data_IF_931880805675
#
_entry.id   IF_931880805675
#
_cell.length_a   1.000
_cell.length_b   1.000
_cell.length_c   1.000
_cell.angle_alpha   90.00
_cell.angle_beta   90.00
_cell.angle_gamma   90.00
#
_symmetry.space_group_name_H-M   'P 1'
#
loop_
_entity.id
_entity.type
_entity.pdbx_description
1 polymer ?
#
# COMPACT_ATOMS: atom_id res chain seq x y z
N UNK A 1 12.05 13.06 3.80
CA UNK A 1 11.86 11.72 4.88
C UNK A 1 13.23 10.56 4.03
N UNK A 2 13.97 10.17 4.61
CA UNK A 2 15.27 9.62 4.23
C UNK A 2 15.01 7.77 3.50
N UNK A 3 15.46 7.98 2.13
CA UNK A 3 15.61 6.56 1.42
C UNK A 3 16.56 5.85 1.03
N UNK A 4 17.03 4.98 1.98
CA UNK A 4 18.55 4.61 1.40
C UNK A 4 18.29 3.05 1.00
N UNK A 5 19.63 2.20 0.31
CA UNK A 5 19.71 1.08 0.31
C UNK A 5 19.56 0.00 1.36
N UNK A 6 19.07 -1.01 1.59
CA UNK A 6 18.87 -1.88 2.36
C UNK A 6 20.39 -2.68 2.96
N UNK A 7 20.41 -2.89 4.12
CA UNK A 7 21.34 -3.26 4.80
C UNK A 7 21.87 -4.73 4.31
N UNK A 8 22.78 -5.21 4.08
CA UNK A 8 23.33 -6.58 3.53
C UNK A 8 22.85 -7.57 4.11
N UNK A 9 22.74 -7.73 5.34
CA UNK A 9 21.62 -8.82 5.99
C UNK A 9 20.36 -9.58 5.73
N UNK A 10 19.31 -8.10 5.57
CA UNK A 10 18.61 -8.10 5.25
C UNK A 10 18.08 -8.11 3.57
N UNK A 11 19.29 -7.66 2.75
CA UNK A 11 18.63 -7.98 1.38
C UNK A 11 18.88 -9.51 0.90
N UNK A 12 19.49 -10.20 1.93
CA UNK A 12 19.67 -11.28 1.48
C UNK A 12 18.67 -12.51 1.81
N UNK A 13 18.03 -12.28 3.01
CA UNK A 13 16.77 -12.96 3.51
C UNK A 13 15.76 -12.63 2.52
N UNK A 14 15.54 -10.91 2.37
CA UNK A 14 14.43 -10.57 1.49
C UNK A 14 14.76 -11.36 -0.13
N UNK A 15 15.90 -11.51 -0.71
CA UNK A 15 16.54 -12.49 -1.92
C UNK A 15 16.02 -13.29 -1.85
N UNK A 16 16.07 -14.40 -0.74
CA UNK A 16 16.11 -15.81 -0.38
C UNK A 16 14.52 -16.12 -0.45
N UNK A 17 13.83 -15.45 0.22
CA UNK A 17 12.19 -15.43 0.56
C UNK A 17 11.68 -15.37 -0.13
N UNK A 18 11.66 -14.14 -1.38
CA UNK A 18 11.29 -13.76 -2.28
C UNK A 18 11.82 -13.63 -3.63
N UNK A 19 11.98 -15.32 -4.20
CA UNK A 19 12.46 -15.47 -5.21
C UNK A 19 12.13 -15.11 -6.55
N UNK A 20 10.08 -14.57 -6.75
CA UNK A 20 9.50 -13.70 -7.71
C UNK A 20 9.39 -12.66 -7.77
N UNK A 21 10.86 -11.73 -6.95
CA UNK A 21 10.41 -10.39 -7.57
C UNK A 21 10.96 -9.93 -8.59
N UNK A 22 10.70 -8.94 -9.04
CA UNK A 22 10.71 -8.33 -10.64
C UNK A 22 11.19 -6.91 -10.17
N UNK A 23 11.08 -6.89 -8.85
CA UNK A 23 11.54 -4.91 -8.44
C UNK A 23 12.27 -5.06 -6.84
N UNK A 24 13.16 -4.37 -6.71
CA UNK A 24 14.46 -4.32 -5.45
C UNK A 24 13.28 -3.45 -4.81
N UNK A 25 13.69 -3.50 -2.97
CA UNK A 25 13.47 -2.73 -1.88
C UNK A 25 14.30 -1.86 -1.58
N UNK A 26 13.79 -0.84 -0.73
CA UNK A 26 14.19 0.24 -0.31
C UNK A 26 14.26 0.18 1.14
N UNK A 27 15.21 1.06 2.15
CA UNK A 27 14.99 1.27 3.57
C UNK A 27 14.47 2.79 3.55
N UNK A 28 13.86 2.64 4.52
CA UNK A 28 12.96 3.83 4.44
C UNK A 28 12.85 4.51 6.48
N UNK A 29 13.57 5.77 6.46
CA UNK A 29 13.45 6.76 7.34
C UNK A 29 14.50 5.69 8.31
N UNK A 30 14.73 6.56 10.04
CA UNK A 30 15.58 5.90 11.04
C UNK A 30 15.26 4.83 11.48
N UNK A 31 14.61 3.77 11.34
CA UNK A 31 14.04 2.57 11.86
C UNK A 31 13.77 1.85 10.88
N UNK A 32 14.89 1.95 9.68
CA UNK A 32 15.23 0.81 7.91
C UNK A 32 13.78 0.27 8.06
N UNK A 33 12.63 0.97 7.84
CA UNK A 33 11.29 0.06 7.10
C UNK A 33 11.77 -0.29 5.84
N UNK A 34 11.51 -1.24 5.49
CA UNK A 34 11.42 -2.02 4.38
C UNK A 34 10.28 -2.20 3.30
N UNK A 35 10.44 -1.14 2.25
CA UNK A 35 9.43 -0.82 1.48
C UNK A 35 9.81 -1.31 -0.44
N UNK A 36 8.69 -1.64 -0.92
CA UNK A 36 9.16 -1.27 -3.02
C UNK A 36 10.13 -0.37 -3.04
N UNK A 37 10.79 -0.61 -4.02
CA UNK A 37 11.49 0.75 -4.44
C UNK A 37 10.41 1.73 -5.09
N UNK A 38 9.27 1.09 -5.57
CA UNK A 38 8.71 2.21 -6.26
C UNK A 38 7.94 3.51 -5.49
N UNK A 39 8.22 2.68 -3.83
CA UNK A 39 7.52 3.60 -2.86
C UNK A 39 8.68 5.40 -3.23
N UNK A 40 10.32 5.44 -3.36
CA UNK A 40 10.92 6.22 -3.58
C UNK A 40 10.68 7.19 -4.44
N UNK A 41 9.51 7.17 -5.57
CA UNK A 41 8.85 7.96 -6.42
C UNK A 41 7.87 8.79 -6.04
N UNK A 42 6.99 8.10 -4.69
CA UNK A 42 6.25 8.84 -4.24
C UNK A 42 6.29 9.12 -2.71
N UNK A 43 7.22 9.11 -1.83
CA UNK A 43 7.39 9.87 -0.55
C UNK A 43 7.19 10.63 0.03
N UNK A 44 7.61 11.67 -1.13
CA UNK A 44 7.45 13.06 -0.92
C UNK A 44 6.06 13.55 -0.47
N UNK A 45 5.33 12.70 -1.95
CA UNK A 45 3.53 13.24 -1.99
C UNK A 45 2.89 12.21 -1.02
N UNK A 46 3.59 11.25 -0.32
CA UNK A 46 2.87 10.45 1.20
C UNK A 46 3.08 11.48 1.92
N UNK A 47 4.05 11.38 2.22
CA UNK A 47 4.95 12.30 3.29
C UNK A 47 3.28 13.85 3.84
N UNK A 48 3.61 14.66 2.25
CA UNK A 48 2.77 15.89 2.28
C UNK A 48 1.73 15.37 1.91
N UNK A 49 1.02 14.44 2.25
CA UNK A 49 -1.02 14.45 1.73
C UNK A 49 -1.56 14.95 2.21
N UNK A 50 -2.38 15.75 2.32
CA UNK A 50 -3.26 16.37 2.93
C UNK A 50 -4.45 15.88 3.32
N UNK A 51 -4.30 15.67 4.69
CA UNK A 51 -6.03 15.26 5.06
C UNK A 51 -6.91 15.58 4.96
N UNK A 52 -7.96 15.28 5.10
CA UNK A 52 -9.32 15.91 4.91
C UNK A 52 -9.98 15.41 6.73
N UNK A 53 -11.02 16.18 6.95
CA UNK A 53 -11.99 15.91 8.25
C UNK A 53 -12.82 14.84 8.03
N UNK A 54 -13.53 14.71 6.80
CA UNK A 54 -14.19 13.86 6.48
C UNK A 54 -13.32 12.21 6.35
N UNK A 55 -12.09 11.68 6.30
CA UNK A 55 -11.51 10.53 5.82
C UNK A 55 -11.15 9.99 6.96
N UNK A 56 -12.03 8.55 6.61
CA UNK A 56 -11.83 7.41 7.59
C UNK A 56 -10.55 6.71 7.10
N UNK A 57 -9.50 6.44 7.96
CA UNK A 57 -8.10 5.63 7.74
C UNK A 57 -8.25 4.28 8.73
N UNK A 58 -8.29 3.36 7.68
CA UNK A 58 -7.63 2.12 8.23
C UNK A 58 -6.46 2.07 8.47
N UNK A 59 -5.82 1.52 8.95
CA UNK A 59 -4.48 1.43 9.47
C UNK A 59 -3.86 0.50 10.03
N UNK A 60 -3.64 -0.89 9.39
CA UNK A 60 -3.13 -2.06 9.62
C UNK A 60 -2.24 -2.42 9.63
N UNK A 61 -1.17 -3.83 10.33
CA UNK A 61 -0.77 -4.85 9.52
C UNK A 61 -1.27 -5.46 8.54
N UNK A 62 -0.38 -5.91 7.38
CA UNK A 62 -1.10 -6.85 6.33
C UNK A 62 -1.31 -8.29 7.06
N UNK A 63 -2.33 -9.31 6.90
CA UNK A 63 -3.26 -9.91 7.29
C UNK A 63 -3.77 -10.15 8.33
N UNK A 64 -3.48 -8.91 9.27
CA UNK A 64 -4.46 -8.69 10.98
C UNK A 64 -5.82 -8.19 10.52
N UNK A 65 -6.48 -8.74 9.27
CA UNK A 65 -8.17 -8.53 9.37
C UNK A 65 -8.42 -6.98 8.51
N UNK A 66 -7.78 -6.48 8.01
CA UNK A 66 -8.00 -5.33 6.83
C UNK A 66 -9.28 -5.65 6.81
N UNK A 67 -9.37 -6.46 5.34
CA UNK A 67 -10.57 -6.89 4.72
C UNK A 67 -11.94 -6.88 5.70
N UNK A 68 -11.56 -7.57 6.80
CA UNK A 68 -12.62 -7.26 7.48
C UNK A 68 -13.20 -6.20 7.71
N UNK A 69 -12.34 -5.17 8.36
CA UNK A 69 -12.68 -3.92 8.77
C UNK A 69 -12.98 -2.93 7.92
N UNK A 70 -12.55 -3.10 6.44
CA UNK A 70 -13.29 -2.29 5.39
C UNK A 70 -14.81 -2.92 4.90
N UNK A 71 -15.00 -3.50 5.16
CA UNK A 71 -16.23 -4.32 5.27
C UNK A 71 -17.13 -3.52 5.95
N UNK A 72 -16.95 -3.55 7.52
CA UNK A 72 -17.72 -3.35 8.13
C UNK A 72 -17.94 -2.03 8.55
N UNK A 73 -16.58 -1.44 8.12
CA UNK A 73 -16.67 0.07 8.13
C UNK A 73 -17.33 0.40 6.80
N UNK A 74 -17.50 -0.25 5.89
CA UNK A 74 -18.30 -0.08 4.73
C UNK A 74 -19.55 0.40 5.52
N UNK A 75 -20.58 -0.82 6.19
CA UNK A 75 -21.63 -0.98 6.53
C UNK A 75 -22.34 0.25 7.56
N UNK A 76 -20.86 0.52 8.52
CA UNK A 76 -21.38 1.50 9.31
C UNK A 76 -21.46 3.27 8.95
N UNK A 77 -20.76 3.49 7.47
CA UNK A 77 -20.80 4.84 7.54
C UNK A 77 -21.71 5.19 6.28
N UNK A 78 -22.42 3.92 5.63
CA UNK A 78 -22.89 3.76 4.28
C UNK A 78 -24.44 3.38 4.55
N UNK A 79 -24.84 3.53 5.96
CA UNK A 79 -26.52 2.77 6.70
C UNK A 79 -26.37 1.82 5.99
N UNK A 80 -25.62 0.72 6.28
CA UNK A 80 -25.48 -0.67 5.55
C UNK A 80 -25.94 -0.87 4.19
N UNK A 81 -25.72 -0.06 3.12
CA UNK A 81 -25.61 -0.44 2.17
C UNK A 81 -24.87 -1.46 1.30
N UNK A 82 -25.49 -2.83 1.89
CA UNK A 82 -25.44 -3.92 0.55
C UNK A 82 -25.36 -3.97 -0.68
N UNK A 83 -26.67 -3.04 -0.90
CA UNK A 83 -26.72 -3.39 -2.81
C UNK A 83 -25.11 -2.84 -3.10
N UNK A 84 -24.99 -2.02 -2.78
CA UNK A 84 -23.76 -1.05 -3.40
C UNK A 84 -21.98 -2.01 -2.81
N UNK A 85 -22.64 -2.59 -2.02
CA UNK A 85 -21.26 -3.35 -1.03
C UNK A 85 -20.92 -4.96 -1.85
N UNK A 86 -22.50 -5.39 -2.67
CA UNK A 86 -22.19 -6.65 -3.66
C UNK A 86 -21.45 -6.39 -5.02
N UNK A 87 -22.14 -5.19 -5.33
CA UNK A 87 -21.89 -4.33 -6.62
C UNK A 87 -20.27 -4.86 -7.26
N UNK A 88 -19.77 -3.57 -6.31
CA UNK A 88 -18.73 -2.78 -6.46
C UNK A 88 -17.74 -3.78 -5.96
N UNK A 89 -16.22 -3.90 -5.99
CA UNK A 89 -15.08 -4.64 -5.74
C UNK A 89 -14.62 -3.61 -4.39
N UNK A 90 -14.02 -4.30 -3.47
CA UNK A 90 -13.54 -3.53 -2.30
C UNK A 90 -12.70 -2.59 -2.49
N UNK A 91 -11.87 -2.64 -3.53
CA UNK A 91 -10.78 -1.84 -3.69
C UNK A 91 -11.34 -0.58 -4.34
N UNK A 92 -12.54 -0.43 -4.97
CA UNK A 92 -13.15 0.72 -5.50
C UNK A 92 -13.62 1.76 -4.29
N UNK A 93 -14.29 0.36 -3.28
CA UNK A 93 -14.75 1.39 -2.09
C UNK A 93 -14.12 1.48 -1.20
N UNK A 94 -12.74 0.78 -0.72
CA UNK A 94 -11.82 1.15 0.00
C UNK A 94 -10.40 1.16 -0.61
N UNK A 95 -9.84 2.04 -0.68
CA UNK A 95 -8.87 1.95 -1.87
C UNK A 95 -7.76 1.76 -1.08
N UNK A 96 -6.46 1.41 -1.22
CA UNK A 96 -5.15 0.86 -0.32
C UNK A 96 -4.29 2.75 -0.75
N UNK A 97 -3.99 3.16 -0.17
CA UNK A 97 -3.20 4.50 -0.09
C UNK A 97 -1.88 4.44 -1.02
N UNK A 98 -1.16 3.26 -0.59
CA UNK A 98 0.17 3.24 -1.43
C UNK A 98 0.45 1.92 -2.12
N UNK A 99 -0.93 1.72 -2.55
CA UNK A 99 -0.79 0.22 -3.59
C UNK A 99 -0.01 0.21 -4.72
N UNK A 100 0.07 1.56 -5.56
CA UNK A 100 0.51 2.01 -6.47
C UNK A 100 2.12 1.89 -6.26
N UNK A 101 2.51 1.50 -5.16
CA UNK A 101 4.70 1.51 -5.33
C UNK A 101 4.94 0.16 -5.14
N UNK A 102 3.78 -1.10 -5.69
CA UNK A 102 3.78 -2.07 -5.73
C UNK A 102 4.11 -2.29 -8.03
N UNK A 103 3.42 -1.81 -8.46
CA UNK A 103 3.42 -1.52 -9.74
C UNK A 103 4.47 -0.92 -10.32
N UNK A 104 5.53 -1.46 -10.15
CA UNK A 104 6.30 -0.43 -11.53
C UNK A 104 6.11 -0.73 -12.74
N UNK A 105 6.92 -0.14 -13.97
CA UNK A 105 6.92 -0.73 -15.17
C UNK A 105 7.37 -2.25 -15.60
N UNK A 106 8.45 -2.30 -14.70
CA UNK A 106 9.13 -3.93 -14.90
C UNK A 106 7.84 -4.87 -14.42
N UNK A 107 7.35 -4.60 -13.83
CA UNK A 107 6.30 -5.51 -12.89
C UNK A 107 5.46 -5.72 -13.71
N UNK A 108 4.63 -4.29 -14.20
CA UNK A 108 3.57 -4.08 -15.46
C UNK A 108 4.08 -5.39 -16.62
N UNK A 109 4.96 -5.05 -17.37
CA UNK A 109 5.63 -5.20 -18.40
C UNK A 109 5.52 -6.85 -18.00
N UNK A 110 5.72 -7.46 -16.65
CA UNK A 110 6.05 -8.58 -15.87
C UNK A 110 4.60 -9.42 -16.49
N UNK A 111 3.42 -8.89 -15.44
CA UNK A 111 2.50 -8.98 -15.48
C UNK A 111 2.04 -9.26 -16.99
N UNK A 112 2.16 -8.53 -17.73
CA UNK A 112 1.32 -8.75 -19.01
C UNK A 112 1.81 -9.72 -19.98
N UNK A 113 3.46 -10.21 -19.61
CA UNK A 113 3.39 -10.92 -20.69
C UNK A 113 3.70 -12.51 -20.13
N UNK A 114 3.20 -12.69 -18.64
CA UNK A 114 2.76 -13.83 -17.80
C UNK A 114 1.65 -14.56 -18.39
N UNK A 115 0.73 -13.05 -18.38
CA UNK A 115 -0.57 -13.06 -18.81
C UNK A 115 -0.88 -13.52 -20.63
N UNK A 116 -0.05 -13.83 -21.50
CA UNK A 116 0.29 -13.49 -22.53
C UNK A 116 0.13 -12.12 -23.80
N UNK A 117 0.21 -11.19 -22.79
CA UNK A 117 -0.92 -10.12 -23.41
C UNK A 117 -2.14 -9.80 -23.62
N UNK A 118 -2.45 -10.56 -22.90
CA UNK A 118 -4.36 -10.52 -23.07
C UNK A 118 -4.95 -8.95 -23.19
N UNK A 119 -5.71 -8.68 -23.83
CA UNK A 119 -5.86 -7.34 -24.14
C UNK A 119 -6.70 -6.37 -22.98
N UNK A 120 -7.69 -7.69 -22.21
CA UNK A 120 -8.13 -7.53 -21.03
C UNK A 120 -7.57 -7.16 -19.93
N UNK A 121 -6.41 -7.88 -19.36
CA UNK A 121 -5.48 -7.36 -18.61
C UNK A 121 -4.65 -6.18 -18.85
N UNK A 122 -3.97 -5.92 -19.96
CA UNK A 122 -3.62 -5.10 -20.70
C UNK A 122 -4.20 -3.63 -19.97
N UNK A 123 -6.01 -3.71 -20.31
CA UNK A 123 -6.84 -2.43 -19.95
C UNK A 123 -6.65 -2.35 -18.49
N UNK A 124 -6.62 -3.54 -17.55
CA UNK A 124 -6.86 -3.13 -15.75
C UNK A 124 -5.35 -2.54 -15.52
N UNK A 125 -4.04 -3.06 -16.00
CA UNK A 125 -3.06 -2.92 -15.98
C UNK A 125 -2.42 -0.98 -16.46
N UNK A 126 -3.39 -0.44 -16.98
CA UNK A 126 -3.28 1.24 -17.01
C UNK A 126 -3.05 1.72 -15.97
N UNK A 127 -4.05 1.87 -14.79
CA UNK A 127 -4.05 2.44 -13.41
C UNK A 127 -3.77 2.46 -12.42
N UNK A 128 -2.99 0.74 -12.26
CA UNK A 128 -2.90 0.15 -10.96
C UNK A 128 -1.68 1.06 -10.71
N UNK A 129 -0.73 1.73 -11.47
CA UNK A 129 0.25 2.94 -10.90
C UNK A 129 -0.34 3.71 -10.43
N UNK A 130 -1.45 4.54 -10.74
CA UNK A 130 -2.04 5.87 -10.41
C UNK A 130 -2.19 5.72 -9.25
N UNK A 131 -1.56 6.36 -8.07
CA UNK A 131 -1.66 7.00 -6.82
C UNK A 131 -2.90 7.33 -6.12
N UNK A 132 -4.05 6.58 -5.15
CA UNK A 132 -5.65 7.09 -4.80
C UNK A 132 -5.64 8.26 -5.11
N UNK A 133 -4.74 8.83 -4.40
CA UNK A 133 -4.30 10.23 -3.93
C UNK A 133 -5.23 11.13 -5.18
N UNK A 134 -5.63 10.75 -6.28
CA UNK A 134 -6.39 12.04 -7.40
C UNK A 134 -7.96 11.50 -7.34
N UNK A 135 -8.27 10.65 -6.11
CA UNK A 135 -9.93 10.58 -6.15
C UNK A 135 -10.02 10.95 -4.95
N UNK A 136 -11.60 10.96 -5.31
CA UNK A 136 -12.66 11.36 -3.46
C UNK A 136 -12.92 10.26 -2.84
N UNK A 137 -12.04 9.92 -1.64
CA UNK A 137 -12.92 8.74 -1.22
C UNK A 137 -12.74 9.19 0.29
N UNK A 138 -14.00 8.34 1.19
CA UNK A 138 -14.38 8.43 2.34
C UNK A 138 -13.21 7.81 3.24
N UNK A 139 -13.57 6.44 2.24
CA UNK A 139 -12.25 5.41 3.83
C UNK A 139 -11.00 5.11 3.14
N UNK A 140 -10.08 5.32 3.38
CA UNK A 140 -8.45 5.10 3.03
C UNK A 140 -7.97 3.89 4.03
N UNK A 141 -7.71 2.98 2.70
CA UNK A 141 -6.40 1.93 4.04
C UNK A 141 -5.11 1.88 3.84
N UNK A 142 -4.51 1.81 4.34
CA UNK A 142 -2.79 1.65 4.91
C UNK A 142 -2.56 0.37 5.52
N UNK A 143 -2.46 -0.07 4.53
CA UNK A 143 -1.25 -1.01 4.86
C UNK A 143 0.18 -1.13 5.13
N UNK A 144 0.46 -1.09 6.57
CA UNK A 144 1.78 -1.18 7.38
C UNK A 144 2.41 -2.64 6.48
N UNK A 145 3.37 -1.91 5.52
CA UNK A 145 4.62 -2.68 4.96
C UNK A 145 5.88 -2.70 5.74
N UNK A 146 6.06 -3.78 6.65
CA UNK A 146 7.19 -3.91 7.59
C UNK A 146 7.75 -5.05 7.48
N UNK A 147 8.76 -5.18 6.87
CA UNK A 147 9.60 -6.45 6.87
C UNK A 147 11.30 -5.71 7.49
N UNK A 148 11.37 -6.82 8.82
CA UNK A 148 12.75 -6.87 9.96
C UNK A 148 13.35 -7.83 9.51
N UNK A 149 14.42 -8.13 9.44
CA UNK A 149 14.69 -9.57 9.40
C UNK A 149 15.11 -9.56 10.93
N UNK A 150 14.86 -10.59 11.83
CA UNK A 150 14.88 -10.57 13.05
C UNK A 150 15.39 -12.49 13.16
N UNK A 151 16.49 -12.69 13.50
CA UNK A 151 16.93 -14.04 13.62
C UNK A 151 16.83 -14.63 12.83
N UNK A 152 17.58 -14.60 11.16
CA UNK A 152 16.90 -15.62 9.87
C UNK A 152 15.10 -15.90 9.92
N UNK A 153 14.86 -14.73 10.61
CA UNK A 153 12.73 -15.03 10.24
C UNK A 153 12.42 -13.43 9.89
N UNK A 154 11.45 -13.25 9.36
CA UNK A 154 11.00 -12.18 8.91
C UNK A 154 10.21 -11.87 9.93
N UNK A 155 10.38 -10.91 11.10
CA UNK A 155 9.62 -9.99 12.18
C UNK A 155 8.94 -9.27 12.00
N UNK A 156 7.29 -9.16 12.14
CA UNK A 156 6.69 -7.99 11.59
C UNK A 156 6.11 -7.05 13.11
N UNK A 157 6.89 -6.30 14.02
CA UNK A 157 6.90 -6.08 15.01
C UNK A 157 6.58 -4.08 14.61
N UNK A 158 5.24 -4.09 15.66
CA UNK A 158 4.63 -3.01 15.89
C UNK A 158 4.86 -1.82 16.27
N UNK A 159 4.94 -0.29 15.95
CA UNK A 159 5.16 0.76 16.15
C UNK A 159 5.85 2.18 15.44
N UNK A 160 4.69 2.50 14.90
CA UNK A 160 4.89 3.94 14.13
C UNK A 160 4.02 4.61 14.57
N UNK A 161 4.22 5.84 15.25
CA UNK A 161 3.37 6.89 15.11
C UNK A 161 3.42 8.43 14.42
N UNK A 162 2.21 7.98 13.60
CA UNK A 162 1.87 9.03 12.35
C UNK A 162 1.73 10.55 13.39
N UNK A 163 2.10 11.71 13.22
CA UNK A 163 2.07 12.55 13.22
C UNK A 163 1.08 13.41 12.47
N UNK A 164 0.01 13.28 12.49
CA UNK A 164 -1.28 13.79 11.65
C UNK A 164 -1.43 15.33 12.43
N UNK A 165 -1.06 16.28 11.25
CA UNK A 165 -1.48 17.97 11.05
C UNK A 165 -2.72 17.69 10.97
N UNK A 166 -3.98 17.61 11.71
CA UNK A 166 -4.99 18.26 11.22
C UNK A 166 -4.69 19.66 11.43
N UNK A 167 -4.99 20.45 10.15
CA UNK A 167 -5.19 22.22 10.00
C UNK A 167 -6.09 22.39 10.68
N UNK A 168 -6.19 22.56 12.03
CA UNK A 168 -7.38 23.15 12.69
C UNK A 168 -8.08 24.61 12.07
N UNK A 169 -9.29 24.10 11.14
CA UNK A 169 -9.56 26.05 10.54
C UNK A 169 -11.19 25.74 11.19
N UNK A 170 -11.63 26.21 12.27
CA UNK A 170 -12.67 26.67 12.87
C UNK A 170 -12.49 27.58 12.08
#
# INVERSE_FOLDING_TARGET
MDVDAIEREDDKVIKEYFKGKVTDYVSVGPKNWILPEGFKKHADKYYNFEIKNDDVWIVTYMKSGTTLMQELLWMVVNDSDYETSSKLPLYDRSPFFEFNIMWTKEFKAHVAEVNGNDPTVLEELKDVDIPCMKHKFFIITVLRFTYKAVNNSISTTCSLKFKFNISNSI
#
